data_IF_054459466883
#
_entry.id   IF_054459466883
#
_cell.length_a   1.000
_cell.length_b   1.000
_cell.length_c   1.000
_cell.angle_alpha   90.00
_cell.angle_beta   90.00
_cell.angle_gamma   90.00
#
_symmetry.space_group_name_H-M   'P 1'
#
loop_
_entity.id
_entity.type
_entity.pdbx_description
1 polymer ?
#
# COMPACT_ATOMS: atom_id res chain seq x y z
N UNK A 1 -8.31 -20.02 0.47
CA UNK A 1 -7.49 -18.68 -0.48
C UNK A 1 -6.74 -18.36 0.56
N UNK A 2 -4.90 -18.31 0.63
CA UNK A 2 -4.09 -17.86 1.09
C UNK A 2 -4.21 -16.14 0.94
N UNK A 3 -4.46 -15.37 2.49
CA UNK A 3 -4.64 -13.86 2.41
C UNK A 3 -3.26 -13.67 3.14
N UNK A 4 -2.60 -12.27 2.62
CA UNK A 4 -1.37 -11.70 2.71
C UNK A 4 -1.07 -10.44 3.43
N UNK A 5 -1.04 -10.09 4.74
CA UNK A 5 -1.17 -8.74 5.32
C UNK A 5 -0.10 -7.93 5.02
N UNK A 6 -0.57 -6.91 3.80
CA UNK A 6 0.81 -6.14 3.31
C UNK A 6 0.60 -4.78 4.12
N UNK A 7 1.98 -4.51 4.24
CA UNK A 7 2.20 -3.11 4.88
C UNK A 7 3.10 -2.68 3.97
N UNK A 8 2.61 -1.75 3.60
CA UNK A 8 3.32 -0.74 2.25
C UNK A 8 3.59 0.54 3.13
N UNK A 9 5.06 0.73 2.80
CA UNK A 9 5.88 1.98 3.19
C UNK A 9 5.88 2.45 1.87
N UNK A 10 5.25 4.07 1.59
CA UNK A 10 5.46 4.70 0.72
C UNK A 10 5.16 6.02 1.06
N UNK A 11 5.65 7.33 0.16
CA UNK A 11 5.68 8.97 0.19
C UNK A 11 4.25 9.26 -0.89
N UNK A 12 3.53 9.86 -0.74
CA UNK A 12 2.57 10.47 -1.45
C UNK A 12 2.18 11.80 -1.31
N UNK A 13 1.47 12.59 -1.74
CA UNK A 13 1.23 13.98 -2.06
C UNK A 13 0.05 14.40 -1.27
N UNK A 14 -0.12 14.94 0.32
CA UNK A 14 -0.81 14.93 0.62
C UNK A 14 -1.63 16.03 0.37
N UNK A 15 -3.08 16.85 0.60
CA UNK A 15 -4.34 17.54 0.21
C UNK A 15 -3.51 18.82 0.15
N UNK A 16 -2.42 19.34 0.57
CA UNK A 16 -1.56 19.96 0.71
C UNK A 16 -0.53 20.39 0.17
N UNK A 17 -0.63 19.04 -1.16
CA UNK A 17 0.70 19.22 -2.00
C UNK A 17 1.70 18.98 -1.11
N UNK A 18 2.11 18.18 -0.15
CA UNK A 18 3.00 18.34 0.54
C UNK A 18 3.83 16.37 0.63
N UNK A 19 5.05 15.97 0.01
CA UNK A 19 5.27 14.75 0.30
C UNK A 19 5.61 13.79 1.50
N UNK A 20 4.50 13.40 1.85
CA UNK A 20 4.72 12.48 3.33
C UNK A 20 4.98 11.37 3.13
N UNK A 21 5.81 10.48 4.03
CA UNK A 21 5.76 9.04 4.49
C UNK A 21 4.34 8.18 5.12
N UNK A 22 4.01 7.27 4.21
CA UNK A 22 2.84 6.71 5.03
C UNK A 22 2.95 5.48 4.75
N UNK A 23 2.45 4.81 5.76
CA UNK A 23 2.26 3.34 6.01
C UNK A 23 0.64 2.92 5.57
N UNK A 24 0.76 2.49 4.63
CA UNK A 24 -0.69 1.40 4.17
C UNK A 24 -0.44 0.24 4.22
N UNK A 25 -1.48 -0.51 5.54
CA UNK A 25 -1.89 -2.07 6.01
C UNK A 25 -3.72 -1.99 5.25
N UNK A 26 -2.97 -3.37 4.48
CA UNK A 26 -4.02 -4.02 4.05
C UNK A 26 -3.68 -5.80 4.01
N UNK A 27 -5.30 -6.46 3.31
CA UNK A 27 -5.24 -7.64 3.21
C UNK A 27 -5.40 -8.19 1.61
N UNK A 28 -4.14 -8.74 0.80
CA UNK A 28 -4.01 -8.99 -0.15
C UNK A 28 -4.57 -10.26 -0.57
N UNK A 29 -5.43 -10.88 -1.45
CA UNK A 29 -5.31 -12.04 -1.88
C UNK A 29 -4.13 -12.14 -2.78
N UNK A 30 -3.07 -11.68 -3.02
CA UNK A 30 -2.26 -12.57 -3.91
C UNK A 30 -0.92 -11.73 -3.05
N UNK A 31 0.08 -12.38 -3.66
CA UNK A 31 1.41 -12.15 -2.84
C UNK A 31 1.74 -10.78 -4.08
N UNK A 32 2.14 -9.28 -3.32
CA UNK A 32 2.73 -8.62 -4.33
C UNK A 32 4.47 -8.79 -4.75
N UNK A 33 4.19 -8.30 -6.34
CA UNK A 33 5.22 -8.28 -7.10
C UNK A 33 5.76 -7.01 -7.22
N UNK A 34 7.27 -7.18 -7.59
CA UNK A 34 7.71 -6.03 -8.04
C UNK A 34 7.04 -5.48 -9.23
N UNK A 35 6.42 -3.92 -9.22
CA UNK A 35 5.95 -3.35 -10.02
C UNK A 35 4.37 -3.23 -10.18
N UNK A 36 3.86 -4.52 -9.32
CA UNK A 36 2.25 -4.49 -9.51
C UNK A 36 1.69 -3.12 -8.44
N UNK A 37 0.69 -2.76 -8.85
CA UNK A 37 -0.29 -1.59 -8.86
C UNK A 37 -1.51 -2.19 -7.66
N UNK A 38 -1.49 -1.26 -6.82
CA UNK A 38 -2.64 -1.22 -5.81
C UNK A 38 -3.14 0.07 -5.70
N UNK A 39 -4.25 -0.04 -6.20
CA UNK A 39 -5.58 1.19 -5.81
C UNK A 39 -5.74 1.53 -4.07
N UNK A 40 -5.89 2.12 -3.43
CA UNK A 40 -6.16 2.41 -2.26
C UNK A 40 -7.40 3.76 -2.58
N UNK A 41 -8.87 3.56 -2.25
CA UNK A 41 -10.03 3.88 -2.18
C UNK A 41 -10.28 4.61 -0.68
N UNK A 42 -10.10 5.24 -0.02
CA UNK A 42 -10.49 5.62 1.26
C UNK A 42 -11.51 7.20 0.91
N UNK A 43 -12.42 7.30 2.41
CA UNK A 43 -13.01 8.16 2.07
C UNK A 43 -12.90 9.29 2.83
N UNK A 44 -11.41 9.44 3.65
CA UNK A 44 -10.84 10.42 3.33
C UNK A 44 -9.75 11.25 2.94
N UNK A 45 -9.78 10.70 1.54
CA UNK A 45 -8.64 11.46 0.25
C UNK A 45 -9.49 11.80 -0.55
N UNK A 46 -9.67 12.90 -1.40
CA UNK A 46 -10.43 13.15 -2.46
C UNK A 46 -10.20 12.49 -3.50
N UNK A 47 -8.88 11.87 -3.57
CA UNK A 47 -8.69 10.61 -4.61
C UNK A 47 -8.30 9.51 -4.29
N UNK A 48 -8.14 8.56 -5.58
CA UNK A 48 -7.94 7.54 -5.33
C UNK A 48 -6.34 7.26 -5.30
N UNK A 49 -5.76 6.47 -4.14
CA UNK A 49 -4.10 6.67 -4.03
C UNK A 49 -3.86 5.01 -4.74
N UNK A 50 -3.34 5.20 -5.81
CA UNK A 50 -2.25 4.65 -6.64
C UNK A 50 -0.78 4.10 -6.12
N UNK A 51 -0.47 2.76 -5.71
CA UNK A 51 0.67 2.21 -5.40
C UNK A 51 1.40 1.93 -5.98
N UNK A 52 2.55 1.60 -6.96
CA UNK A 52 3.38 0.75 -7.50
C UNK A 52 4.44 0.25 -6.67
N UNK A 53 4.38 -1.24 -6.61
CA UNK A 53 5.40 -1.64 -5.63
C UNK A 53 6.71 -1.66 -5.75
N UNK A 54 8.07 -1.12 -5.57
CA UNK A 54 9.75 -0.66 -5.67
C UNK A 54 10.27 -1.84 -5.09
N UNK A 55 9.78 -2.50 -4.27
CA UNK A 55 10.90 -3.06 -3.35
C UNK A 55 10.11 -4.32 -2.17
N UNK A 56 10.49 -5.52 -2.29
CA UNK A 56 9.84 -6.33 -1.46
C UNK A 56 11.18 -6.61 -0.34
N UNK A 57 10.39 -5.91 1.15
CA UNK A 57 11.78 -5.58 2.02
C UNK A 57 11.75 -6.67 2.69
N UNK A 58 10.46 -7.14 3.51
CA UNK A 58 10.71 -8.24 4.33
C UNK A 58 9.76 -9.32 4.12
N UNK A 59 9.38 -10.72 4.48
CA UNK A 59 8.55 -11.52 4.04
C UNK A 59 8.94 -12.14 5.56
N UNK A 60 7.54 -12.11 6.38
CA UNK A 60 7.68 -13.03 7.61
C UNK A 60 7.15 -14.05 7.61
N UNK A 61 7.06 -15.49 6.92
CA UNK A 61 6.65 -16.62 6.71
C UNK A 61 6.21 -17.99 7.76
N UNK A 62 6.46 -17.32 8.78
CA UNK A 62 6.39 -18.12 9.81
C UNK A 62 5.27 -17.61 11.02
N UNK A 63 4.03 -17.31 10.48
CA UNK A 63 3.13 -16.60 11.45
C UNK A 63 1.99 -17.27 10.58
N UNK A 64 0.53 -17.52 11.06
CA UNK A 64 -0.20 -18.12 10.56
C UNK A 64 -1.18 -17.51 9.07
N UNK A 65 -0.39 -15.99 9.11
CA UNK A 65 -0.23 -15.05 8.06
C UNK A 65 0.17 -14.59 7.43
N UNK A 66 0.48 -14.77 6.02
CA UNK A 66 1.86 -14.12 5.69
C UNK A 66 2.08 -12.69 5.30
N UNK A 67 3.14 -12.12 6.48
CA UNK A 67 3.01 -10.37 6.50
C UNK A 67 4.28 -10.01 5.42
N UNK A 68 3.96 -9.27 4.97
CA UNK A 68 4.35 -8.70 3.39
C UNK A 68 5.21 -7.21 3.94
N UNK A 69 6.20 -7.33 3.81
CA UNK A 69 6.89 -5.40 3.90
C UNK A 69 7.29 -5.31 2.48
N UNK A 70 6.95 -4.05 2.22
CA UNK A 70 7.06 -3.43 1.00
C UNK A 70 7.08 -1.86 0.85
N UNK A 71 8.42 -1.48 -0.20
CA UNK A 71 8.55 -0.37 -0.41
C UNK A 71 7.45 0.10 -1.47
N UNK A 72 6.74 1.51 -1.52
CA UNK A 72 6.25 1.72 -2.76
C UNK A 72 6.09 3.13 -3.02
N UNK A 73 5.57 3.75 -4.25
CA UNK A 73 5.32 5.46 -4.67
C UNK A 73 4.42 5.52 -5.26
N UNK A 74 3.92 6.59 -5.11
CA UNK A 74 2.06 7.29 -5.82
C UNK A 74 2.38 6.98 -7.39
N UNK A 75 1.54 6.37 -7.83
CA UNK A 75 1.93 7.35 -9.53
C UNK A 75 0.56 7.26 -9.60
N UNK A 76 0.33 7.80 -10.78
CA UNK A 76 -0.99 8.71 -11.62
C UNK A 76 -1.68 7.64 -12.77
N UNK A 77 -1.22 6.16 -12.74
CA UNK A 77 -1.69 5.44 -13.83
C UNK A 77 -2.39 4.47 -13.11
N UNK A 78 -3.62 4.34 -13.85
CA UNK A 78 -4.95 3.54 -13.71
C UNK A 78 -4.56 2.54 -14.49
N UNK A 79 -3.96 1.97 -15.15
CA UNK A 79 -3.90 0.67 -15.99
C UNK A 79 -3.37 -0.20 -15.26
N UNK A 80 -3.31 -1.63 -15.57
CA UNK A 80 -3.16 -3.09 -15.02
C UNK A 80 -2.85 -2.88 -13.41
N UNK A 81 -3.83 -2.04 -12.19
CA UNK A 81 -4.61 -2.86 -11.32
C UNK A 81 -4.63 -3.68 -10.90
N UNK A 82 -3.36 -4.18 -9.94
CA UNK A 82 -3.77 -5.69 -9.55
C UNK A 82 -4.68 -5.97 -8.69
N UNK A 83 -5.06 -5.00 -7.26
CA UNK A 83 -5.95 -5.20 -6.60
C UNK A 83 -6.66 -3.63 -5.98
N UNK A 84 -8.14 -3.46 -5.46
CA UNK A 84 -8.39 -2.41 -5.43
C UNK A 84 -9.04 -2.70 -3.76
N UNK A 85 -8.40 -1.80 -2.93
CA UNK A 85 -9.10 -1.83 -1.22
C UNK A 85 -9.63 -0.23 -0.92
N UNK A 86 -11.04 -1.01 -0.29
CA UNK A 86 -12.16 0.15 -0.34
C UNK A 86 -12.29 0.86 1.39
N UNK A 87 -10.98 0.00 2.13
CA UNK A 87 -11.35 0.38 3.34
C UNK A 87 -9.73 0.09 4.06
N UNK A 88 -8.67 0.59 3.69
CA UNK A 88 -7.16 0.91 4.08
C UNK A 88 -6.93 1.52 5.68
N UNK A 89 -6.10 1.22 6.33
CA UNK A 89 -6.10 1.96 7.32
C UNK A 89 -4.57 2.88 6.64
N UNK A 90 -5.05 3.92 6.69
CA UNK A 90 -4.11 5.06 6.84
C UNK A 90 -2.83 5.04 8.04
N UNK A 91 -2.23 4.43 8.38
CA UNK A 91 -1.73 5.46 9.62
C UNK A 91 -0.18 6.39 9.07
N UNK A 92 -1.07 7.27 9.27
CA UNK A 92 0.24 8.55 9.82
C UNK A 92 0.83 8.14 10.46
N UNK A 93 2.15 8.38 10.13
CA UNK A 93 3.90 8.33 11.70
C UNK A 93 3.35 9.77 12.23
N UNK A 94 2.71 10.32 13.17
CA UNK A 94 2.43 11.56 14.26
C UNK A 94 3.81 10.86 14.83
N UNK A 95 4.73 12.13 14.03
CA UNK A 95 5.94 12.61 14.57
C UNK A 95 5.67 13.38 15.95
N UNK A 96 6.28 12.28 16.77
CA UNK A 96 6.12 13.57 18.59
C UNK A 96 6.91 14.06 18.45
#
# INVERSE_FOLDING_TARGET
MKKYTLTIICEFLNEMGVLVNHTLKTEALMAPQLEDKFMFISKYHFKPIVIRIKQIINALTESPYEELVCAGEEVDELNNIKEVFYHTWVMADEKK
#
